data_IF_977193050426
#
_entry.id   IF_977193050426
#
_cell.length_a   1.000
_cell.length_b   1.000
_cell.length_c   1.000
_cell.angle_alpha   90.00
_cell.angle_beta   90.00
_cell.angle_gamma   90.00
#
_symmetry.space_group_name_H-M   'P 1'
#
loop_
_entity.id
_entity.type
_entity.pdbx_description
1 polymer ?
#
# COMPACT_ATOMS: atom_id res chain seq x y z
N UNK A 1 44.98 9.91 0.87
CA UNK A 1 45.85 10.46 -0.61
C UNK A 1 46.55 9.13 -0.65
N UNK A 2 47.57 8.68 0.47
CA UNK A 2 48.22 7.47 0.27
C UNK A 2 47.57 6.33 0.02
N UNK A 3 46.19 5.80 0.55
CA UNK A 3 45.18 4.70 0.93
C UNK A 3 44.74 4.69 -0.65
N UNK A 4 44.69 6.02 -1.18
CA UNK A 4 44.12 6.02 -3.00
C UNK A 4 45.01 5.68 -3.76
N UNK A 5 46.08 5.87 -3.80
CA UNK A 5 47.33 5.74 -4.12
C UNK A 5 47.30 3.84 -4.44
N UNK A 6 47.39 3.35 -3.20
CA UNK A 6 47.78 1.74 -2.85
C UNK A 6 46.66 1.17 -3.82
N UNK A 7 45.26 1.45 -3.60
CA UNK A 7 44.14 1.34 -4.22
C UNK A 7 44.16 1.11 -5.68
N UNK A 8 44.32 1.92 -6.15
CA UNK A 8 45.18 2.12 -7.68
C UNK A 8 46.06 1.21 -8.19
N UNK A 9 47.15 1.66 -7.47
CA UNK A 9 47.95 0.11 -7.48
C UNK A 9 47.94 -1.64 -7.26
N UNK A 10 46.92 -1.55 -6.55
CA UNK A 10 46.18 -2.63 -6.27
C UNK A 10 45.09 -3.25 -7.60
N UNK A 11 44.68 -2.18 -8.09
CA UNK A 11 43.87 -2.58 -9.17
C UNK A 11 44.35 -2.67 -10.57
N UNK A 12 45.90 -1.59 -10.69
CA UNK A 12 46.39 -2.23 -12.34
C UNK A 12 47.08 -3.13 -12.05
N UNK A 13 47.73 -3.86 -10.73
CA UNK A 13 48.21 -5.35 -10.83
C UNK A 13 47.08 -6.28 -11.23
N UNK A 14 45.59 -6.14 -10.56
CA UNK A 14 44.84 -6.95 -10.70
C UNK A 14 44.49 -7.43 -12.14
N UNK A 15 44.48 -5.93 -13.18
CA UNK A 15 44.12 -5.71 -14.46
C UNK A 15 45.28 -6.33 -15.05
N UNK A 16 46.73 -6.63 -15.01
CA UNK A 16 47.80 -6.72 -15.79
C UNK A 16 47.52 -8.38 -15.43
N UNK A 17 48.13 -8.99 -14.57
CA UNK A 17 47.29 -10.11 -13.52
C UNK A 17 46.38 -11.18 -14.59
N UNK A 18 44.92 -10.19 -14.81
CA UNK A 18 43.71 -10.97 -15.73
C UNK A 18 43.99 -10.83 -16.87
N UNK A 19 44.93 -9.88 -17.67
CA UNK A 19 45.26 -9.49 -19.03
C UNK A 19 46.25 -10.53 -19.40
N UNK A 20 47.44 -10.89 -18.64
CA UNK A 20 48.43 -11.63 -18.90
C UNK A 20 47.59 -13.50 -18.94
N UNK A 21 46.69 -13.40 -17.69
CA UNK A 21 45.76 -14.69 -17.63
C UNK A 21 45.02 -15.06 -18.63
N UNK A 22 44.72 -13.82 -19.19
CA UNK A 22 43.62 -13.87 -20.47
C UNK A 22 44.30 -14.43 -21.85
N UNK A 23 45.62 -13.76 -21.81
CA UNK A 23 46.26 -13.70 -23.00
C UNK A 23 46.95 -15.26 -23.11
N UNK A 24 46.92 -15.94 -21.82
CA UNK A 24 47.77 -17.35 -21.93
C UNK A 24 46.33 -18.37 -22.44
N UNK A 25 45.40 -18.52 -22.19
CA UNK A 25 44.45 -18.93 -22.27
C UNK A 25 43.61 -19.46 -23.77
N UNK A 26 43.85 -17.55 -24.29
CA UNK A 26 43.78 -17.56 -25.97
C UNK A 26 44.74 -18.05 -26.55
N UNK A 27 46.01 -18.15 -26.06
CA UNK A 27 47.21 -19.33 -26.68
C UNK A 27 46.94 -20.44 -26.89
N UNK A 28 46.61 -21.09 -25.77
CA UNK A 28 45.93 -22.48 -25.31
C UNK A 28 45.03 -22.76 -26.35
N UNK A 29 44.00 -22.23 -26.45
CA UNK A 29 42.61 -22.26 -27.72
C UNK A 29 42.70 -22.56 -28.95
N UNK A 30 44.06 -21.83 -29.58
CA UNK A 30 44.38 -21.78 -31.08
C UNK A 30 43.45 -21.42 -32.38
N UNK A 31 42.36 -20.32 -32.08
CA UNK A 31 41.64 -19.66 -32.87
C UNK A 31 41.01 -18.87 -32.33
N UNK A 32 42.14 -18.04 -32.39
CA UNK A 32 40.90 -16.49 -32.10
C UNK A 32 40.84 -15.75 -33.22
N UNK A 33 39.14 -15.30 -32.64
CA UNK A 33 38.28 -14.60 -34.07
C UNK A 33 38.91 -12.99 -34.05
N UNK A 34 39.31 -12.79 -35.34
CA UNK A 34 40.17 -11.47 -35.44
C UNK A 34 38.82 -10.34 -34.79
N UNK A 35 37.48 -10.86 -34.41
CA UNK A 35 36.71 -9.61 -33.39
C UNK A 35 37.20 -9.72 -32.19
N UNK A 36 37.59 -10.79 -31.73
CA UNK A 36 38.02 -10.59 -30.68
C UNK A 36 39.48 -9.67 -30.24
N UNK A 37 40.22 -9.98 -31.06
CA UNK A 37 41.50 -9.13 -31.16
C UNK A 37 41.22 -7.80 -31.23
N UNK A 38 40.37 -7.19 -32.62
CA UNK A 38 39.69 -5.67 -32.29
C UNK A 38 39.33 -5.43 -31.29
N UNK A 39 38.79 -5.76 -29.98
CA UNK A 39 38.01 -5.95 -28.76
C UNK A 39 38.82 -5.64 -27.77
N UNK A 40 40.29 -6.43 -27.20
CA UNK A 40 40.94 -6.38 -26.90
C UNK A 40 42.01 -4.82 -27.32
N UNK A 41 42.37 -5.06 -28.36
CA UNK A 41 43.16 -3.77 -29.28
C UNK A 41 42.00 -2.25 -28.76
N UNK A 42 40.97 -2.19 -28.53
CA UNK A 42 40.18 -0.95 -28.40
C UNK A 42 39.48 -0.71 -27.19
N UNK A 43 39.64 -2.51 -26.06
CA UNK A 43 39.92 -2.06 -24.37
C UNK A 43 41.70 -1.13 -24.20
N UNK A 44 42.39 -1.43 -24.75
CA UNK A 44 43.53 -1.13 -24.40
C UNK A 44 43.74 0.07 -24.93
N UNK A 45 43.51 0.31 -26.19
CA UNK A 45 43.23 2.02 -26.37
C UNK A 45 42.26 2.97 -25.15
N UNK A 46 40.96 2.55 -25.12
CA UNK A 46 40.11 2.75 -24.00
C UNK A 46 41.02 3.36 -22.45
N UNK A 47 41.99 2.51 -22.16
CA UNK A 47 42.52 2.07 -20.70
C UNK A 47 43.78 3.26 -20.52
N UNK A 48 44.36 3.83 -22.15
CA UNK A 48 45.12 4.27 -21.88
C UNK A 48 44.08 5.98 -22.31
N UNK A 49 43.32 6.06 -22.68
CA UNK A 49 42.16 7.60 -22.70
C UNK A 49 42.33 7.74 -21.47
N UNK A 50 41.44 6.95 -20.70
CA UNK A 50 41.60 6.82 -19.06
C UNK A 50 42.55 7.22 -18.51
N UNK A 51 43.91 6.51 -18.42
CA UNK A 51 45.02 7.05 -18.23
C UNK A 51 45.20 8.42 -17.77
N UNK A 52 45.37 9.05 -19.24
CA UNK A 52 45.87 10.42 -20.04
C UNK A 52 44.66 11.15 -19.10
N UNK A 53 43.20 10.88 -18.85
CA UNK A 53 42.53 11.67 -18.42
C UNK A 53 42.68 12.01 -16.81
N UNK A 54 43.07 10.81 -16.05
CA UNK A 54 42.91 10.69 -14.90
C UNK A 54 44.32 11.63 -14.53
N UNK A 55 45.53 11.48 -15.78
CA UNK A 55 46.51 12.53 -15.65
C UNK A 55 45.89 13.78 -15.66
N UNK A 56 45.52 14.27 -16.71
CA UNK A 56 44.68 15.15 -16.97
C UNK A 56 44.23 16.22 -15.79
N UNK A 57 43.23 14.71 -14.81
CA UNK A 57 42.33 15.57 -13.91
C UNK A 57 43.51 15.80 -13.03
N UNK A 58 44.33 14.74 -12.09
CA UNK A 58 45.60 15.40 -11.48
C UNK A 58 45.92 16.78 -11.54
N UNK A 59 46.64 16.60 -12.78
CA UNK A 59 47.21 18.27 -13.17
C UNK A 59 46.12 19.28 -13.46
N UNK A 60 44.91 19.57 -13.05
CA UNK A 60 43.98 20.38 -12.68
C UNK A 60 44.13 20.27 -11.83
N UNK A 61 43.56 19.37 -10.59
CA UNK A 61 43.47 19.19 -9.92
C UNK A 61 44.78 19.57 -8.68
N UNK A 62 45.71 19.74 -9.42
CA UNK A 62 46.97 20.12 -8.66
C UNK A 62 47.48 22.05 -8.50
N UNK A 63 46.29 22.75 -9.61
CA UNK A 63 46.60 23.89 -9.72
C UNK A 63 45.41 24.61 -8.79
N UNK A 64 44.15 23.83 -8.52
CA UNK A 64 43.25 24.10 -7.90
C UNK A 64 43.67 24.24 -5.90
N UNK A 65 44.74 23.41 -5.53
CA UNK A 65 45.45 23.43 -4.17
C UNK A 65 46.55 24.02 -3.63
N UNK A 66 47.06 24.52 -4.80
CA UNK A 66 48.18 25.75 -4.45
C UNK A 66 47.47 26.80 -3.96
N UNK A 67 46.66 27.55 -3.97
CA UNK A 67 46.29 28.67 -3.08
C UNK A 67 44.62 29.04 -2.16
N UNK A 68 44.87 27.52 -1.65
CA UNK A 68 44.31 27.01 -0.61
C UNK A 68 45.06 27.64 0.82
N UNK A 69 44.60 28.99 1.30
CA UNK A 69 45.26 29.28 2.40
C UNK A 69 44.42 28.27 3.26
N UNK A 70 45.60 27.94 4.14
CA UNK A 70 45.08 27.23 5.33
C UNK A 70 43.49 28.13 6.09
N UNK A 71 42.62 27.17 5.82
CA UNK A 71 41.41 27.50 6.49
C UNK A 71 41.81 27.82 7.88
N UNK A 72 42.82 28.75 9.15
CA UNK A 72 42.47 28.84 10.03
C UNK A 72 41.25 29.28 10.75
N UNK A 73 40.86 27.67 11.51
CA UNK A 73 39.64 27.57 12.10
C UNK A 73 39.33 29.17 12.79
N UNK A 74 37.92 29.67 13.15
CA UNK A 74 38.24 30.66 13.96
C UNK A 74 38.93 30.73 15.59
N UNK A 75 38.65 29.81 16.10
CA UNK A 75 39.53 28.63 17.02
C UNK A 75 41.45 29.40 16.91
N UNK A 76 41.42 28.85 15.54
CA UNK A 76 43.09 28.90 15.74
C UNK A 76 43.89 30.90 15.20
N UNK A 77 42.53 31.41 14.63
CA UNK A 77 42.91 32.64 14.52
C UNK A 77 42.70 33.63 15.86
N UNK A 78 41.93 32.83 16.96
CA UNK A 78 41.68 33.18 18.45
C UNK A 78 42.92 33.16 19.09
N UNK A 79 43.29 31.91 19.36
CA UNK A 79 44.67 31.23 19.94
C UNK A 79 46.17 32.07 19.19
N UNK A 80 46.32 32.66 17.88
CA UNK A 80 47.44 33.56 17.68
C UNK A 80 47.29 35.01 17.56
N UNK A 81 45.56 35.36 18.16
CA UNK A 81 45.68 36.79 18.21
C UNK A 81 46.63 36.92 19.51
N UNK A 82 47.16 38.65 19.53
CA UNK A 82 47.97 39.44 20.60
C UNK A 82 46.74 39.73 21.37
N UNK A 83 45.65 39.87 21.50
CA UNK A 83 44.71 39.85 22.44
C UNK A 83 44.77 38.76 23.47
N UNK A 84 44.83 37.44 22.54
CA UNK A 84 44.77 36.21 23.50
C UNK A 84 46.12 35.81 24.51
N UNK A 85 47.40 36.63 23.54
CA UNK A 85 48.34 36.41 23.98
C UNK A 85 48.82 37.32 25.38
N UNK A 86 47.89 37.99 24.90
CA UNK A 86 48.17 39.17 26.18
C UNK A 86 47.30 38.69 27.39
N UNK A 87 45.97 38.11 27.28
CA UNK A 87 45.60 37.39 28.50
C UNK A 87 46.09 36.20 28.49
N UNK A 88 46.79 34.96 27.89
CA UNK A 88 47.43 34.19 28.91
C UNK A 88 48.73 34.90 29.27
N UNK A 89 49.21 35.98 28.75
CA UNK A 89 50.52 36.63 29.55
C UNK A 89 50.14 37.21 30.63
N UNK A 90 48.74 37.26 31.49
CA UNK A 90 48.18 38.05 32.63
C UNK A 90 47.98 39.30 32.81
N UNK A 91 48.12 40.29 31.56
CA UNK A 91 47.99 41.81 31.37
C UNK A 91 46.58 41.76 31.03
N UNK A 92 45.50 41.23 30.70
CA UNK A 92 44.42 41.34 30.23
C UNK A 92 43.34 40.47 30.69
N UNK A 93 42.41 41.05 31.40
CA UNK A 93 41.32 40.16 32.19
C UNK A 93 40.10 40.05 31.32
N UNK A 94 40.17 40.75 30.22
CA UNK A 94 39.19 40.40 28.96
C UNK A 94 39.42 40.17 28.13
N UNK A 95 39.27 39.62 26.77
CA UNK A 95 39.58 39.06 25.78
C UNK A 95 38.36 39.02 24.80
N UNK A 96 38.17 39.94 23.61
CA UNK A 96 37.20 40.26 22.98
C UNK A 96 38.11 40.08 21.12
N UNK A 97 37.26 39.04 20.41
CA UNK A 97 38.10 39.46 19.33
C UNK A 97 36.68 39.14 18.20
N UNK A 98 36.63 40.33 17.33
CA UNK A 98 35.69 40.74 16.40
C UNK A 98 36.27 39.99 15.08
N UNK A 99 35.49 38.97 14.73
CA UNK A 99 35.46 37.90 13.42
C UNK A 99 34.92 38.81 12.51
N UNK A 100 35.58 39.94 11.62
CA UNK A 100 34.96 40.49 10.59
C UNK A 100 34.31 40.06 8.99
N UNK A 101 34.47 38.55 9.34
CA UNK A 101 34.21 37.49 7.98
C UNK A 101 33.21 36.50 8.31
N UNK A 102 31.68 37.23 8.48
CA UNK A 102 30.93 36.41 8.91
C UNK A 102 30.03 36.67 7.59
N UNK A 103 30.54 35.06 7.12
CA UNK A 103 29.95 34.28 5.69
C UNK A 103 28.04 34.10 6.23
N UNK A 104 27.25 35.44 5.93
CA UNK A 104 26.05 35.41 6.11
C UNK A 104 25.32 34.35 4.90
N UNK A 105 24.52 33.59 5.02
CA UNK A 105 24.19 32.55 4.59
C UNK A 105 22.82 33.74 3.38
N UNK A 106 23.94 33.88 2.60
CA UNK A 106 23.48 34.69 0.83
C UNK A 106 22.68 33.62 0.12
N UNK A 107 21.95 34.11 0.09
CA UNK A 107 20.63 33.73 -1.32
C UNK A 107 21.92 32.90 -2.48
N UNK A 108 21.98 32.10 -2.35
CA UNK A 108 23.02 30.81 -3.37
C UNK A 108 23.92 30.03 -2.37
N UNK A 109 24.43 30.09 -1.36
CA UNK A 109 25.66 29.44 -0.58
C UNK A 109 25.07 28.28 -0.19
N UNK A 110 23.56 28.15 0.18
CA UNK A 110 23.08 26.68 0.77
C UNK A 110 22.16 26.36 -0.21
N UNK A 111 22.14 25.09 -0.64
CA UNK A 111 22.08 24.29 -2.03
C UNK A 111 20.70 23.54 -0.60
N UNK A 112 19.30 23.43 -1.19
CA UNK A 112 18.18 23.24 -0.28
C UNK A 112 18.73 21.41 -1.12
N UNK A 113 18.32 20.40 -0.13
CA UNK A 113 18.53 19.11 -0.18
C UNK A 113 17.09 18.96 -0.93
N UNK A 114 17.16 18.35 -1.78
CA UNK A 114 15.57 18.19 -2.63
C UNK A 114 15.72 16.77 -2.35
N UNK A 115 14.36 15.82 -1.17
CA UNK A 115 14.01 14.71 -1.36
C UNK A 115 13.54 14.62 -2.90
N UNK A 116 14.04 13.12 -3.90
CA UNK A 116 13.87 12.80 -4.75
C UNK A 116 12.36 12.37 -4.55
N UNK A 117 11.88 11.57 -3.19
CA UNK A 117 10.48 10.78 -3.28
C UNK A 117 9.69 11.93 -3.00
N UNK A 118 8.28 11.45 -3.79
CA UNK A 118 6.81 12.28 -3.35
C UNK A 118 6.42 11.81 -2.39
N UNK A 119 6.17 12.31 -0.83
CA UNK A 119 5.40 12.11 -0.35
C UNK A 119 4.22 11.91 0.06
N UNK A 120 3.56 11.14 -0.62
CA UNK A 120 2.17 10.76 -0.84
C UNK A 120 1.37 11.09 0.38
N UNK A 121 0.05 10.92 0.35
CA UNK A 121 -0.99 11.04 1.30
C UNK A 121 -1.52 9.26 2.01
N UNK A 122 -1.92 9.23 2.62
CA UNK A 122 -2.42 8.14 3.53
C UNK A 122 -3.01 7.08 3.15
N UNK A 123 -2.88 5.79 2.88
CA UNK A 123 -3.11 4.90 2.02
C UNK A 123 -4.11 3.62 3.24
N UNK A 124 -5.43 3.86 2.83
CA UNK A 124 -6.28 2.86 4.00
C UNK A 124 -6.25 1.26 3.43
N UNK A 125 -5.68 0.62 4.40
CA UNK A 125 -5.34 -0.89 4.92
C UNK A 125 -6.44 -1.34 3.95
N UNK A 126 -6.56 -2.19 2.85
CA UNK A 126 -7.73 -2.86 2.16
C UNK A 126 -7.45 -4.55 2.68
N UNK A 127 -8.65 -4.71 3.68
CA UNK A 127 -8.85 -6.17 4.07
C UNK A 127 -9.83 -7.15 3.58
N UNK A 128 -11.06 -6.67 3.07
CA UNK A 128 -12.21 -6.94 2.83
C UNK A 128 -11.95 -8.45 1.70
N UNK A 129 -11.23 -8.48 0.57
CA UNK A 129 -10.77 -8.98 -0.92
C UNK A 129 -9.70 -10.07 0.34
N UNK A 130 -9.01 -10.06 0.90
CA UNK A 130 -8.36 -10.91 1.93
C UNK A 130 -9.28 -11.97 2.97
N UNK A 131 -10.08 -11.40 3.20
CA UNK A 131 -11.43 -12.45 4.01
C UNK A 131 -12.37 -12.91 3.72
N UNK A 132 -12.65 -13.10 1.77
CA UNK A 132 -13.22 -13.58 0.82
C UNK A 132 -12.69 -14.62 0.44
N UNK A 133 -13.67 -15.77 0.05
CA UNK A 133 -13.08 -16.82 -0.78
C UNK A 133 -13.21 -15.84 -1.94
N UNK A 134 -11.72 -16.35 -3.06
CA UNK A 134 -11.06 -15.73 -3.89
C UNK A 134 -11.26 -16.86 -5.50
N UNK A 135 -11.82 -16.88 -6.15
CA UNK A 135 -11.28 -17.81 -7.21
C UNK A 135 -11.45 -17.08 -9.05
N UNK A 136 -10.48 -17.34 -9.54
CA UNK A 136 -10.13 -16.99 -10.69
C UNK A 136 -11.17 -17.20 -11.71
N UNK A 137 -11.95 -16.40 -12.90
CA UNK A 137 -13.00 -16.75 -13.66
C UNK A 137 -12.71 -16.18 -15.21
N UNK A 138 -13.30 -16.90 -16.35
CA UNK A 138 -13.05 -16.25 -17.57
C UNK A 138 -13.68 -15.90 -18.24
N UNK A 139 -15.24 -16.01 -17.47
CA UNK A 139 -16.46 -15.78 -18.12
C UNK A 139 -16.87 -14.49 -17.53
N UNK A 140 -17.66 -13.60 -18.71
CA UNK A 140 -17.97 -12.32 -18.75
C UNK A 140 -19.22 -12.39 -17.53
N UNK A 141 -19.85 -13.47 -16.93
CA UNK A 141 -20.87 -13.64 -15.93
C UNK A 141 -20.84 -14.95 -15.29
N UNK A 142 -20.90 -15.30 -14.51
CA UNK A 142 -21.01 -16.65 -13.25
C UNK A 142 -22.46 -16.59 -12.89
N UNK A 143 -23.31 -18.05 -13.48
CA UNK A 143 -24.59 -18.35 -12.77
C UNK A 143 -24.10 -19.56 -12.06
N UNK A 144 -24.99 -19.31 -10.86
CA UNK A 144 -25.07 -19.96 -9.50
C UNK A 144 -26.36 -20.55 -9.12
N UNK A 145 -26.55 -21.20 -8.44
CA UNK A 145 -28.08 -21.73 -8.13
C UNK A 145 -28.12 -21.35 -6.61
N UNK A 146 -29.23 -20.73 -6.15
CA UNK A 146 -29.61 -20.23 -4.36
C UNK A 146 -30.21 -21.00 -4.00
N UNK A 147 -30.18 -22.11 -2.81
CA UNK A 147 -31.40 -22.62 -2.21
C UNK A 147 -31.53 -21.43 -1.49
N UNK A 148 -33.39 -21.11 -1.54
CA UNK A 148 -34.12 -20.50 -0.66
C UNK A 148 -34.48 -20.98 0.38
N UNK A 149 -35.44 -22.39 0.42
CA UNK A 149 -35.93 -23.17 1.72
C UNK A 149 -35.80 -24.43 1.50
N UNK A 150 -34.73 -24.84 2.54
CA UNK A 150 -35.31 -26.59 2.37
C UNK A 150 -35.71 -26.51 3.18
N UNK A 151 -37.18 -27.27 3.26
CA UNK A 151 -38.32 -28.47 4.49
C UNK A 151 -37.52 -29.53 4.66
N UNK A 152 -37.09 -29.79 5.73
CA UNK A 152 -36.98 -31.10 6.35
C UNK A 152 -38.11 -31.56 7.07
N UNK A 153 -38.63 -32.46 6.45
CA UNK A 153 -40.01 -33.39 6.93
C UNK A 153 -39.71 -34.80 7.18
N UNK A 154 -38.23 -34.95 7.86
CA UNK A 154 -37.87 -35.62 8.23
C UNK A 154 -37.91 -36.59 9.19
N UNK A 155 -38.88 -37.50 9.94
CA UNK A 155 -39.82 -38.07 11.22
C UNK A 155 -39.31 -39.40 11.37
N UNK A 156 -39.79 -39.92 12.52
CA UNK A 156 -39.61 -41.43 12.63
C UNK A 156 -41.00 -41.57 12.50
N UNK A 157 -41.10 -43.07 11.18
CA UNK A 157 -41.92 -43.69 11.08
C UNK A 157 -41.97 -45.32 11.46
N UNK A 158 -43.44 -45.10 12.05
CA UNK A 158 -43.94 -46.73 11.68
C UNK A 158 -43.63 -47.88 10.53
N UNK A 159 -43.49 -48.72 10.87
CA UNK A 159 -43.46 -50.17 9.53
C UNK A 159 -45.23 -50.28 9.23
N UNK A 160 -44.83 -49.80 7.44
CA UNK A 160 -46.46 -49.47 7.02
C UNK A 160 -46.81 -48.29 6.59
N UNK A 161 -46.33 -47.33 7.02
CA UNK A 161 -47.08 -45.54 6.67
C UNK A 161 -45.60 -45.41 5.93
N UNK A 162 -46.53 -44.44 5.30
CA UNK A 162 -46.00 -43.56 3.97
C UNK A 162 -44.85 -42.74 4.70
N UNK A 163 -44.02 -42.09 4.45
CA UNK A 163 -42.36 -41.93 4.83
C UNK A 163 -43.23 -40.10 4.67
N UNK A 164 -42.38 -39.01 5.31
CA UNK A 164 -42.86 -38.05 5.04
C UNK A 164 -42.12 -37.24 4.03
N UNK A 165 -42.40 -36.35 3.17
CA UNK A 165 -41.61 -35.83 1.99
C UNK A 165 -41.09 -34.30 2.22
N UNK A 166 -39.74 -34.01 1.92
CA UNK A 166 -38.71 -33.08 2.17
C UNK A 166 -38.65 -32.55 0.68
N UNK A 167 -38.78 -30.74 0.75
CA UNK A 167 -38.61 -30.67 -0.50
C UNK A 167 -37.50 -29.20 -0.27
N UNK A 168 -36.92 -28.95 -1.44
CA UNK A 168 -36.25 -28.22 -1.28
C UNK A 168 -36.67 -27.29 -2.62
N UNK A 169 -36.36 -25.61 -2.66
CA UNK A 169 -36.17 -24.93 -3.46
C UNK A 169 -34.96 -23.92 -3.87
N UNK A 170 -35.22 -23.59 -5.24
CA UNK A 170 -34.01 -22.55 -5.72
C UNK A 170 -34.29 -22.23 -6.69
N UNK A 171 -33.43 -21.09 -6.48
CA UNK A 171 -33.25 -19.88 -7.20
C UNK A 171 -32.34 -19.89 -8.32
N UNK A 172 -32.11 -19.88 -9.78
CA UNK A 172 -31.40 -19.23 -10.24
C UNK A 172 -30.70 -17.76 -10.62
N UNK A 173 -29.31 -17.67 -10.04
CA UNK A 173 -28.74 -15.98 -10.25
C UNK A 173 -27.54 -16.05 -11.03
N UNK A 174 -27.44 -15.01 -11.60
CA UNK A 174 -26.42 -14.33 -13.08
C UNK A 174 -26.16 -13.27 -12.09
N UNK A 175 -24.67 -13.53 -12.05
CA UNK A 175 -24.12 -11.91 -11.86
C UNK A 175 -22.91 -11.63 -12.96
N UNK A 176 -23.06 -10.34 -13.77
CA UNK A 176 -22.25 -10.10 -14.54
C UNK A 176 -20.90 -9.36 -13.68
N UNK A 177 -19.40 -9.45 -14.52
CA UNK A 177 -18.29 -9.34 -13.98
C UNK A 177 -18.40 -7.56 -14.51
N UNK A 178 -18.12 -6.68 -13.57
CA UNK A 178 -17.58 -5.66 -13.43
C UNK A 178 -16.55 -5.08 -14.19
N UNK A 179 -16.42 -3.86 -14.37
CA UNK A 179 -15.24 -3.20 -14.83
C UNK A 179 -14.83 -2.01 -13.71
N UNK A 180 -13.98 -2.11 -13.32
CA UNK A 180 -13.44 -0.72 -12.35
C UNK A 180 -12.26 -0.48 -12.89
N UNK A 181 -12.73 1.19 -13.72
CA UNK A 181 -10.97 1.86 -14.25
C UNK A 181 -11.42 3.20 -13.84
N UNK A 182 -10.02 3.91 -14.07
CA UNK A 182 -9.81 5.21 -14.28
C UNK A 182 -8.59 5.64 -15.05
N UNK A 183 -8.24 6.52 -15.20
CA UNK A 183 -7.51 7.51 -16.24
C UNK A 183 -6.60 8.64 -15.61
N UNK A 184 -5.73 8.79 -15.82
CA UNK A 184 -4.58 10.18 -15.62
C UNK A 184 -3.84 10.63 -16.81
N UNK A 185 -3.39 11.68 -16.83
CA UNK A 185 -2.42 11.89 -18.00
C UNK A 185 -2.02 12.93 -17.57
N UNK A 186 -0.56 12.69 -17.62
CA UNK A 186 0.53 12.92 -17.03
C UNK A 186 1.83 13.65 -18.42
N UNK A 187 2.42 14.82 -18.13
CA UNK A 187 3.38 14.35 -19.41
C UNK A 187 4.48 13.86 -19.60
N UNK A 188 5.14 13.51 -20.40
CA UNK A 188 6.24 12.66 -21.28
C UNK A 188 7.45 13.07 -20.62
N UNK A 189 8.15 14.50 -20.36
CA UNK A 189 9.21 15.36 -20.02
C UNK A 189 8.90 14.73 -18.41
N UNK A 190 7.89 14.76 -17.55
CA UNK A 190 7.40 14.75 -16.53
C UNK A 190 8.28 13.42 -16.09
N UNK A 191 7.46 12.27 -16.95
CA UNK A 191 7.38 10.26 -16.50
C UNK A 191 9.29 10.39 -17.06
N UNK A 192 9.78 11.25 -17.53
CA UNK A 192 11.45 10.65 -17.75
C UNK A 192 11.97 11.38 -17.19
N UNK A 193 12.01 12.57 -16.50
CA UNK A 193 12.75 13.77 -15.63
C UNK A 193 12.21 12.99 -14.37
N UNK A 194 11.53 12.42 -13.88
CA UNK A 194 11.01 12.10 -12.64
C UNK A 194 10.26 10.72 -12.58
N UNK A 195 11.13 9.82 -12.38
CA UNK A 195 11.34 8.17 -12.15
C UNK A 195 10.34 7.84 -10.62
N UNK A 196 11.29 8.46 -9.72
CA UNK A 196 9.88 8.41 -8.75
C UNK A 196 8.73 8.66 -8.57
N UNK A 197 8.03 9.85 -9.43
CA UNK A 197 6.89 10.02 -9.47
C UNK A 197 6.11 9.41 -10.35
N UNK A 198 6.27 8.75 -11.42
CA UNK A 198 6.26 7.71 -12.46
C UNK A 198 5.77 6.50 -11.70
N UNK A 199 6.43 6.19 -10.61
CA UNK A 199 6.36 4.69 -10.15
C UNK A 199 4.81 5.31 -9.06
N UNK A 200 5.27 6.38 -8.53
CA UNK A 200 4.24 6.58 -7.11
C UNK A 200 3.02 6.73 -7.86
N UNK A 201 2.72 7.26 -8.84
CA UNK A 201 1.38 7.59 -9.51
C UNK A 201 0.95 5.96 -9.99
N UNK A 202 1.76 5.23 -10.58
CA UNK A 202 1.57 3.90 -10.77
C UNK A 202 0.95 3.48 -9.84
N UNK A 203 1.82 3.11 -8.64
CA UNK A 203 1.19 2.59 -6.89
C UNK A 203 -0.40 3.32 -6.91
N UNK A 204 -0.50 4.76 -6.82
CA UNK A 204 -1.69 5.56 -6.99
C UNK A 204 -2.40 4.82 -7.65
N UNK A 205 -2.61 4.65 -8.33
CA UNK A 205 -3.94 4.47 -9.68
C UNK A 205 -4.28 2.71 -9.19
N UNK A 206 -3.29 1.82 -9.41
CA UNK A 206 -3.42 0.18 -8.66
C UNK A 206 -4.26 0.79 -7.46
N UNK A 207 -4.04 1.31 -6.32
CA UNK A 207 -4.37 1.45 -5.13
C UNK A 207 -6.32 2.41 -5.35
N UNK A 208 -6.38 3.18 -6.80
CA UNK A 208 -7.48 3.56 -6.52
C UNK A 208 -8.60 2.67 -6.83
N UNK A 209 -8.21 2.00 -7.77
CA UNK A 209 -8.58 0.83 -8.51
C UNK A 209 -9.35 -0.31 -7.39
N UNK A 210 -8.31 -0.81 -6.43
CA UNK A 210 -8.27 -1.83 -5.43
C UNK A 210 -9.53 -0.94 -4.05
N UNK A 211 -9.23 0.07 -4.19
CA UNK A 211 -10.07 1.17 -3.41
C UNK A 211 -12.00 0.80 -3.64
N UNK A 212 -11.77 0.98 -5.20
CA UNK A 212 -13.09 0.98 -5.52
C UNK A 212 -13.89 -0.26 -5.63
N UNK A 213 -13.22 -1.62 -5.98
CA UNK A 213 -13.37 -2.62 -5.53
C UNK A 213 -14.19 -2.98 -3.90
N UNK A 214 -13.22 -2.73 -3.24
CA UNK A 214 -13.31 -2.85 -1.51
C UNK A 214 -15.04 -2.24 -1.43
N UNK A 215 -15.20 -0.70 -1.75
CA UNK A 215 -16.18 -0.40 -1.28
C UNK A 215 -17.24 -0.67 -2.71
N UNK A 216 -17.30 -1.64 -3.52
CA UNK A 216 -18.37 -1.99 -4.42
C UNK A 216 -18.85 -3.66 -3.88
N UNK A 217 -17.48 -3.93 -3.31
CA UNK A 217 -17.94 -5.49 -2.32
C UNK A 217 -18.94 -5.29 -1.38
N UNK A 218 -18.67 -4.14 -0.99
CA UNK A 218 -19.88 -3.54 0.78
C UNK A 218 -21.18 -3.04 0.00
N UNK A 219 -20.98 -1.53 -0.56
CA UNK A 219 -22.12 -0.71 -0.93
C UNK A 219 -22.62 -1.25 -2.35
N UNK A 220 -21.62 -2.59 -3.31
CA UNK A 220 -22.60 -2.46 -4.70
C UNK A 220 -23.93 -2.44 -4.68
N UNK A 221 -24.87 -1.58 -5.47
CA UNK A 221 -26.28 -2.15 -6.02
C UNK A 221 -26.61 -2.87 -7.07
N UNK A 222 -25.41 -3.81 -7.83
CA UNK A 222 -25.76 -4.65 -8.70
C UNK A 222 -26.68 -4.06 -9.87
N UNK A 223 -26.99 -3.32 -10.17
CA UNK A 223 -27.57 -2.27 -11.31
C UNK A 223 -26.08 -1.60 -12.35
N UNK A 224 -25.83 -2.58 -13.61
CA UNK A 224 -25.18 -2.75 -14.32
C UNK A 224 -24.55 -0.80 -14.42
N UNK A 225 -23.55 -0.51 -14.69
CA UNK A 225 -21.72 -0.90 -14.30
C UNK A 225 -21.51 -1.92 -13.03
N UNK A 226 -22.57 -1.07 -11.90
CA UNK A 226 -22.01 -1.76 -10.87
C UNK A 226 -21.88 -3.33 -10.15
N UNK A 227 -20.93 -3.68 -9.71
CA UNK A 227 -21.15 -4.60 -8.74
C UNK A 227 -22.04 -5.29 -7.80
N UNK A 228 -22.47 -6.19 -7.95
CA UNK A 228 -23.59 -6.81 -6.51
C UNK A 228 -22.95 -7.02 -5.53
N UNK A 229 -22.92 -5.90 -4.61
CA UNK A 229 -22.34 -6.04 -3.01
C UNK A 229 -23.24 -6.75 -2.08
N UNK A 230 -22.43 -6.48 -0.85
CA UNK A 230 -23.04 -7.29 0.17
C UNK A 230 -24.38 -6.42 0.66
N UNK A 231 -24.99 -4.88 0.56
CA UNK A 231 -25.75 -4.00 0.82
C UNK A 231 -27.01 -4.05 -0.11
N UNK A 232 -26.67 -4.66 -1.29
CA UNK A 232 -28.01 -5.11 -1.83
C UNK A 232 -28.79 -5.74 -1.52
N UNK A 233 -30.44 -5.20 -2.05
CA UNK A 233 -31.18 -5.87 -1.32
C UNK A 233 -31.43 -7.51 -1.81
N UNK A 234 -32.13 -8.60 -1.28
CA UNK A 234 -31.42 -10.07 -1.77
C UNK A 234 -30.33 -10.24 -1.47
N UNK A 235 -28.87 -9.73 -0.88
CA UNK A 235 -28.11 -10.03 -0.64
C UNK A 235 -27.64 -10.48 0.60
N UNK A 236 -28.47 -10.17 1.77
CA UNK A 236 -28.09 -9.90 3.15
C UNK A 236 -29.84 -10.14 3.44
N UNK A 237 -30.20 -10.74 4.74
CA UNK A 237 -31.11 -10.36 5.76
C UNK A 237 -30.98 -9.32 6.50
N UNK A 238 -32.02 -8.79 6.80
CA UNK A 238 -32.33 -7.17 7.85
C UNK A 238 -32.40 -7.77 8.78
N UNK A 239 -31.61 -7.03 10.09
CA UNK A 239 -31.65 -7.82 11.47
C UNK A 239 -33.30 -7.87 12.11
N UNK A 240 -33.82 -7.10 11.13
CA UNK A 240 -35.58 -6.48 11.87
C UNK A 240 -35.33 -6.38 12.97
N UNK A 241 -34.68 -5.42 13.94
CA UNK A 241 -34.90 -5.55 15.32
C UNK A 241 -35.18 -3.71 15.75
N UNK A 242 -35.74 -3.00 16.36
CA UNK A 242 -36.49 -2.07 16.73
C UNK A 242 -35.60 -1.19 17.98
N UNK A 243 -35.77 -0.08 18.27
CA UNK A 243 -35.73 0.25 19.73
C UNK A 243 -35.97 -0.69 20.37
N UNK A 244 -37.10 -0.68 20.42
CA UNK A 244 -38.21 -1.24 21.75
C UNK A 244 -37.76 -2.78 22.13
N UNK A 245 -36.93 -3.25 20.82
CA UNK A 245 -36.64 -4.89 20.96
C UNK A 245 -35.35 -4.82 21.40
N UNK A 246 -34.33 -3.67 22.36
CA UNK A 246 -33.20 -3.65 22.63
C UNK A 246 -33.55 -3.08 24.08
N UNK A 247 -33.18 -4.25 25.27
CA UNK A 247 -33.25 -3.62 26.65
C UNK A 247 -31.91 -2.64 27.22
N UNK A 248 -31.14 -2.40 26.35
CA UNK A 248 -30.03 -1.40 26.55
C UNK A 248 -30.35 -0.49 27.63
N UNK A 249 -29.70 -0.17 28.52
CA UNK A 249 -29.78 1.03 29.33
C UNK A 249 -28.82 2.20 28.37
N UNK A 250 -29.54 2.92 27.48
CA UNK A 250 -28.83 4.29 26.88
C UNK A 250 -28.74 3.44 25.47
N UNK A 251 -28.51 4.83 24.08
CA UNK A 251 -28.21 4.39 22.84
C UNK A 251 -26.83 3.20 22.85
N UNK A 252 -26.06 3.77 23.21
CA UNK A 252 -24.56 2.90 23.30
C UNK A 252 -24.57 2.17 23.79
N UNK A 253 -25.00 1.18 24.72
CA UNK A 253 -25.71 -0.12 25.36
C UNK A 253 -26.24 -0.97 24.35
N UNK A 254 -27.34 -0.51 23.62
CA UNK A 254 -28.03 -0.60 22.37
C UNK A 254 -27.46 -1.28 21.22
N UNK A 255 -26.13 -0.36 21.24
CA UNK A 255 -25.59 -1.00 19.88
C UNK A 255 -24.93 -2.03 19.80
N UNK A 256 -24.32 -2.74 21.13
CA UNK A 256 -24.40 -3.92 21.65
C UNK A 256 -24.52 -5.10 21.74
N UNK A 257 -26.00 -5.04 22.17
CA UNK A 257 -27.43 -5.92 21.98
C UNK A 257 -28.11 -5.62 21.00
N UNK A 258 -27.43 -5.17 19.85
CA UNK A 258 -27.60 -5.33 18.59
C UNK A 258 -26.94 -5.93 17.79
N UNK A 259 -25.83 -5.99 18.18
CA UNK A 259 -24.41 -6.57 17.79
C UNK A 259 -24.69 -8.27 17.90
N UNK A 260 -24.69 -8.17 19.75
CA UNK A 260 -24.61 -9.40 19.78
C UNK A 260 -26.40 -10.26 19.53
N UNK A 261 -27.05 -9.69 19.31
CA UNK A 261 -28.92 -10.35 18.62
C UNK A 261 -28.29 -11.08 17.59
N UNK A 262 -27.84 -9.99 16.36
CA UNK A 262 -27.38 -10.46 15.58
C UNK A 262 -26.41 -11.78 15.00
N UNK A 263 -25.66 -11.61 16.00
CA UNK A 263 -24.43 -12.86 16.01
C UNK A 263 -25.32 -14.13 16.37
N UNK A 264 -26.38 -13.85 17.54
CA UNK A 264 -27.64 -14.91 18.26
C UNK A 264 -28.16 -15.56 16.81
N UNK A 265 -28.89 -14.45 15.47
CA UNK A 265 -29.50 -14.56 15.05
C UNK A 265 -28.53 -15.61 13.61
N UNK A 266 -27.41 -15.53 13.55
CA UNK A 266 -26.32 -16.10 12.54
C UNK A 266 -26.15 -17.10 13.29
N UNK A 267 -26.04 -17.46 14.08
CA UNK A 267 -26.13 -19.14 15.07
C UNK A 267 -26.73 -19.71 14.52
N UNK A 268 -28.63 -19.23 15.21
CA UNK A 268 -29.93 -19.85 14.87
C UNK A 268 -29.70 -20.12 13.65
N UNK A 269 -29.20 -19.30 12.16
CA UNK A 269 -29.54 -19.75 10.80
C UNK A 269 -28.55 -20.97 10.48
N UNK A 270 -27.38 -21.26 10.58
CA UNK A 270 -26.45 -22.59 11.26
C UNK A 270 -25.26 -22.01 10.41
N UNK A 271 -25.39 -20.57 10.33
CA UNK A 271 -24.03 -19.90 9.73
C UNK A 271 -23.25 -18.88 10.68
N UNK A 272 -22.27 -19.51 11.99
CA UNK A 272 -21.95 -18.52 12.43
C UNK A 272 -20.99 -17.66 12.06
N UNK A 273 -21.00 -15.81 12.50
CA UNK A 273 -20.63 -15.58 11.88
C UNK A 273 -19.41 -15.58 12.54
N UNK A 274 -17.90 -14.98 11.64
CA UNK A 274 -16.83 -15.16 11.31
C UNK A 274 -16.20 -13.59 11.83
N UNK A 275 -17.11 -12.47 11.21
CA UNK A 275 -16.97 -10.96 10.78
C UNK A 275 -17.53 -10.00 11.28
N UNK A 276 -17.63 -9.18 11.53
CA UNK A 276 -18.35 -7.64 12.12
C UNK A 276 -17.82 -6.61 11.26
N UNK A 277 -18.25 -5.96 10.94
CA UNK A 277 -17.67 -4.29 9.43
C UNK A 277 -18.64 -3.66 10.37
N UNK A 278 -17.97 -2.40 11.02
CA UNK A 278 -18.34 -1.25 11.11
C UNK A 278 -17.58 -0.30 10.45
N UNK A 279 -17.89 1.03 10.84
CA UNK A 279 -17.92 2.16 10.11
C UNK A 279 -16.63 2.71 11.36
N UNK A 280 -15.48 3.33 11.44
CA UNK A 280 -14.51 3.66 12.01
C UNK A 280 -15.12 4.77 13.30
N UNK A 281 -16.35 5.92 12.65
CA UNK A 281 -17.02 6.71 13.62
C UNK A 281 -17.45 5.67 14.70
N UNK A 282 -18.78 4.77 14.26
CA UNK A 282 -19.06 3.90 15.13
C UNK A 282 -17.97 3.42 15.85
N UNK A 283 -17.44 2.23 15.62
CA UNK A 283 -16.37 1.90 16.59
C UNK A 283 -15.78 2.66 17.63
N UNK A 284 -15.51 3.73 17.27
CA UNK A 284 -14.88 4.55 17.96
C UNK A 284 -15.84 5.07 19.41
N UNK A 285 -16.95 5.08 18.88
CA UNK A 285 -18.33 5.77 19.68
C UNK A 285 -17.91 4.63 20.51
N UNK A 286 -18.32 3.22 20.07
CA UNK A 286 -18.37 2.26 21.11
C UNK A 286 -17.28 2.12 21.96
N UNK A 287 -16.41 2.13 21.46
CA UNK A 287 -14.65 1.95 22.35
C UNK A 287 -14.76 3.16 23.40
N UNK A 288 -15.43 4.35 22.89
CA UNK A 288 -15.28 5.17 23.97
C UNK A 288 -16.74 4.91 24.76
N UNK A 289 -17.24 4.10 24.91
CA UNK A 289 -18.32 4.26 25.96
C UNK A 289 -18.18 3.64 26.97
N UNK A 290 -19.04 4.59 27.91
CA UNK A 290 -18.66 4.32 29.72
C UNK A 290 -19.72 3.82 30.46
N UNK A 291 -19.60 3.28 31.29
CA UNK A 291 -20.73 2.55 31.96
C UNK A 291 -21.38 4.49 33.22
N UNK A 292 -22.03 3.81 33.87
CA UNK A 292 -22.36 5.22 35.04
C UNK A 292 -21.65 5.40 35.96
N UNK A 293 -20.58 4.85 35.92
CA UNK A 293 -19.45 5.14 36.83
C UNK A 293 -18.23 5.64 36.60
N UNK A 294 -18.51 6.09 34.50
CA UNK A 294 -16.81 6.19 34.18
C UNK A 294 -16.13 5.39 33.68
N UNK A 295 -15.98 4.11 33.68
CA UNK A 295 -15.70 3.10 33.36
C UNK A 295 -16.34 2.59 31.48
N UNK A 296 -14.84 2.59 31.16
CA UNK A 296 -14.71 2.00 29.59
C UNK A 296 -15.35 0.91 29.90
N UNK A 297 -16.21 0.50 28.73
CA UNK A 297 -17.07 -1.10 28.55
C UNK A 297 -16.30 -2.00 27.82
N UNK A 298 -15.51 -1.37 26.90
CA UNK A 298 -14.42 -2.36 26.52
C UNK A 298 -13.27 -2.46 26.46
N UNK A 299 -12.74 -2.33 27.52
CA UNK A 299 -11.46 -2.21 28.67
C UNK A 299 -10.94 -0.95 28.50
N UNK A 300 -9.61 -1.31 29.32
CA UNK A 300 -8.89 -0.16 29.46
C UNK A 300 -8.11 0.49 28.52
N UNK A 301 -8.00 1.54 28.08
CA UNK A 301 -7.27 2.68 27.54
C UNK A 301 -5.87 1.86 27.09
N UNK A 302 -5.13 1.17 28.25
CA UNK A 302 -3.99 1.22 28.22
C UNK A 302 -3.58 -0.76 27.46
N UNK A 303 -4.78 -1.11 27.04
CA UNK A 303 -4.44 -2.20 26.46
C UNK A 303 -4.12 -2.54 25.16
N UNK A 304 -3.57 -2.94 24.70
CA UNK A 304 -3.93 -2.99 22.65
C UNK A 304 -4.11 -4.40 22.83
N UNK A 305 -5.82 -4.17 22.16
CA UNK A 305 -6.51 -5.63 21.95
C UNK A 305 -6.95 -5.33 19.93
N UNK A 306 -6.84 -6.31 19.59
CA UNK A 306 -7.17 -6.49 18.56
C UNK A 306 -8.79 -6.03 18.21
N UNK A 307 -9.48 -5.14 17.32
CA UNK A 307 -11.22 -4.84 17.49
C UNK A 307 -11.81 -6.47 17.50
N UNK A 308 -12.12 -6.79 18.80
CA UNK A 308 -13.40 -7.84 18.86
C UNK A 308 -14.28 -7.72 19.41
N UNK A 309 -15.79 -8.48 19.08
CA UNK A 309 -16.39 -8.05 19.89
C UNK A 309 -17.58 -9.57 19.99
N UNK A 310 -18.12 -10.12 21.77
CA UNK A 310 -18.12 -11.25 21.26
C UNK A 310 -17.18 -12.57 20.85
N UNK A 311 -16.36 -12.38 21.11
CA UNK A 311 -15.28 -13.45 20.21
C UNK A 311 -15.20 -13.50 18.78
N UNK A 312 -15.61 -12.19 18.39
CA UNK A 312 -15.73 -12.34 16.35
C UNK A 312 -14.97 -11.45 16.42
N UNK A 313 -14.04 -11.83 15.49
CA UNK A 313 -13.47 -9.88 14.83
C UNK A 313 -14.03 -9.04 14.05
N UNK A 314 -13.91 -7.39 14.28
CA UNK A 314 -14.68 -6.46 13.99
C UNK A 314 -13.48 -6.22 13.26
N UNK A 315 -14.02 -5.80 11.82
CA UNK A 315 -13.14 -5.05 10.78
C UNK A 315 -13.36 -3.72 10.65
N UNK A 316 -13.10 -2.80 11.09
CA UNK A 316 -13.17 -1.41 10.99
C UNK A 316 -13.16 -1.07 9.11
N UNK A 317 -14.04 -0.12 8.75
CA UNK A 317 -13.94 -0.06 7.21
C UNK A 317 -14.71 1.13 6.87
N UNK A 318 -13.92 2.18 5.82
CA UNK A 318 -14.87 3.14 5.78
C UNK A 318 -15.80 2.99 4.72
N UNK A 319 -15.29 1.91 4.33
CA UNK A 319 -16.91 1.18 2.89
C UNK A 319 -18.32 0.95 3.51
N UNK A 320 -18.44 0.85 4.62
CA UNK A 320 -19.57 0.77 5.96
C UNK A 320 -20.04 1.83 5.64
N UNK A 321 -21.35 2.25 5.03
CA UNK A 321 -21.73 3.78 6.11
C UNK A 321 -22.00 3.44 7.19
N UNK A 322 -21.57 4.99 7.65
CA UNK A 322 -21.77 5.58 9.22
C UNK A 322 -23.43 5.14 9.53
N UNK A 323 -23.44 4.39 11.20
CA UNK A 323 -24.65 4.16 11.71
C UNK A 323 -25.17 2.57 11.13
N UNK A 324 -24.50 2.12 10.37
CA UNK A 324 -24.74 0.89 10.21
C UNK A 324 -23.82 -0.31 10.08
N UNK A 325 -23.97 -1.77 10.24
CA UNK A 325 -23.46 -2.85 11.05
C UNK A 325 -23.84 -4.09 10.00
N UNK A 326 -22.52 -4.44 9.84
CA UNK A 326 -22.80 -5.94 8.80
C UNK A 326 -22.23 -6.72 9.28
N UNK A 327 -22.96 -7.98 10.03
CA UNK A 327 -21.98 -8.84 10.32
C UNK A 327 -22.39 -10.27 9.61
N UNK A 328 -21.45 -11.18 9.13
CA UNK A 328 -21.73 -12.11 8.54
C UNK A 328 -20.68 -13.29 8.45
N UNK A 329 -20.61 -14.73 8.01
CA UNK A 329 -19.88 -15.57 7.70
C UNK A 329 -19.43 -15.50 6.46
N UNK A 330 -18.64 -14.58 6.16
CA UNK A 330 -17.62 -14.13 5.33
C UNK A 330 -17.41 -15.67 4.25
N UNK A 331 -16.85 -16.17 4.59
CA UNK A 331 -16.12 -17.65 4.31
C UNK A 331 -17.50 -18.73 3.66
N UNK A 332 -18.61 -18.02 3.57
CA UNK A 332 -19.76 -19.23 3.72
C UNK A 332 -20.61 -18.54 2.76
N UNK A 333 -20.42 -17.29 3.08
CA UNK A 333 -21.74 -15.93 2.48
C UNK A 333 -21.34 -15.92 1.27
N UNK A 334 -20.21 -15.50 0.24
CA UNK A 334 -19.81 -14.94 -0.75
C UNK A 334 -18.89 -15.55 -0.96
N UNK A 335 -18.23 -15.92 -2.29
CA UNK A 335 -16.95 -15.81 -3.08
C UNK A 335 -17.36 -14.41 -3.95
N UNK A 336 -15.84 -14.32 -3.98
CA UNK A 336 -15.01 -13.11 -4.89
C UNK A 336 -14.38 -14.10 -5.66
N UNK A 337 -15.15 -13.69 -7.54
CA UNK A 337 -14.59 -14.05 -8.50
C UNK A 337 -13.98 -12.66 -9.23
N UNK A 338 -12.55 -12.79 -9.59
CA UNK A 338 -11.35 -12.15 -9.93
C UNK A 338 -11.23 -12.74 -11.41
N UNK A 339 -11.45 -11.83 -12.72
CA UNK A 339 -11.26 -12.07 -14.00
C UNK A 339 -10.00 -11.87 -14.41
N UNK A 340 -9.89 -10.16 -13.73
CA UNK A 340 -8.63 -9.85 -14.58
C UNK A 340 -7.93 -8.86 -13.03
N UNK A 341 -6.69 -9.26 -12.89
CA UNK A 341 -6.32 -8.42 -11.96
C UNK A 341 -6.00 -7.09 -12.07
N UNK A 342 -5.54 -6.57 -11.17
CA UNK A 342 -5.48 -4.98 -11.63
C UNK A 342 -4.30 -4.42 -12.78
N UNK A 343 -4.00 -3.91 -13.79
CA UNK A 343 -3.73 -3.78 -14.99
C UNK A 343 -2.89 -2.48 -15.12
N UNK A 344 -2.28 -2.15 -16.00
CA UNK A 344 -1.90 -0.48 -15.75
C UNK A 344 -1.86 -0.76 -17.03
N UNK A 345 -1.93 -0.35 -17.92
CA UNK A 345 -1.97 0.36 -19.44
C UNK A 345 -1.50 2.05 -19.91
N UNK A 346 -0.14 2.27 -20.30
CA UNK A 346 0.35 3.35 -20.73
C UNK A 346 -0.03 3.03 -22.61
N UNK A 347 -0.59 4.61 -22.64
CA UNK A 347 -0.75 5.00 -23.93
C UNK A 347 -0.64 6.63 -24.30
N UNK A 348 0.72 6.55 -25.32
CA UNK A 348 0.58 7.99 -25.70
C UNK A 348 -0.04 8.48 -27.05
N UNK A 349 -0.73 7.44 -27.59
CA UNK A 349 -1.90 7.39 -28.86
C UNK A 349 -2.95 7.94 -28.42
N UNK A 350 -3.21 8.34 -27.33
CA UNK A 350 -4.81 8.46 -27.01
C UNK A 350 -5.33 10.27 -26.97
N UNK A 351 -6.39 10.19 -27.53
CA UNK A 351 -6.99 11.86 -27.94
C UNK A 351 -5.73 13.09 -28.86
N UNK A 352 -5.57 13.59 -27.73
CA UNK A 352 -4.22 14.68 -28.54
C UNK A 352 -2.95 14.59 -28.17
N UNK A 353 -2.67 13.25 -26.93
CA UNK A 353 -1.51 12.99 -26.71
C UNK A 353 -0.41 13.21 -27.29
N UNK A 354 0.06 13.25 -28.63
CA UNK A 354 0.77 13.03 -29.29
C UNK A 354 1.14 14.29 -29.99
N UNK A 355 0.77 15.18 -30.16
CA UNK A 355 0.53 16.45 -30.80
C UNK A 355 0.90 17.56 -28.54
N UNK A 356 0.35 17.00 -27.85
CA UNK A 356 0.83 17.56 -26.53
C UNK A 356 2.00 16.77 -25.31
N UNK A 357 2.52 15.39 -26.10
CA UNK A 357 3.39 15.45 -25.95
C UNK A 357 2.68 14.65 -23.80
N UNK A 358 1.93 13.95 -24.12
CA UNK A 358 0.97 13.70 -22.74
C UNK A 358 0.87 11.86 -22.82
N UNK A 359 1.70 11.04 -21.71
CA UNK A 359 1.15 10.20 -21.85
C UNK A 359 -0.52 9.94 -20.88
N UNK A 360 -1.40 8.58 -21.27
CA UNK A 360 -2.50 8.60 -20.95
C UNK A 360 -2.26 7.53 -19.72
N UNK A 361 -2.10 6.95 -18.56
CA UNK A 361 -1.81 5.74 -17.66
C UNK A 361 -3.78 5.57 -17.05
N UNK A 362 -3.81 4.01 -17.93
CA UNK A 362 -4.92 3.65 -16.98
C UNK A 362 -4.86 2.65 -16.39
N UNK A 363 -5.53 2.31 -15.00
CA UNK A 363 -5.83 1.54 -14.15
C UNK A 363 -6.86 0.79 -14.56
N UNK A 364 -7.21 -0.49 -14.96
CA UNK A 364 -8.24 -1.50 -14.66
C UNK A 364 -8.38 -2.75 -14.17
N UNK A 365 -9.26 -3.09 -13.49
CA UNK A 365 -9.56 -4.28 -13.28
C UNK A 365 -11.18 -5.10 -13.25
N UNK A 366 -11.12 -6.38 -13.39
CA UNK A 366 -12.27 -6.96 -13.81
C UNK A 366 -12.30 -8.25 -12.69
N UNK A 367 -13.47 -7.82 -11.98
CA UNK A 367 -13.81 -8.68 -10.96
C UNK A 367 -15.62 -8.47 -10.81
N UNK A 368 -16.29 -9.27 -9.86
CA UNK A 368 -17.31 -9.90 -9.39
C UNK A 368 -17.34 -10.14 -7.64
N UNK A 369 -18.58 -9.82 -7.22
CA UNK A 369 -18.88 -10.90 -5.95
C UNK A 369 -20.40 -11.45 -6.31
N UNK A 370 -19.92 -12.64 -5.67
CA UNK A 370 -21.23 -13.60 -6.24
C UNK A 370 -21.92 -14.04 -4.36
N UNK A 371 -23.14 -13.45 -3.70
CA UNK A 371 -23.28 -13.84 -2.61
C UNK A 371 -24.47 -14.70 -2.81
N UNK A 372 -23.62 -16.16 -2.40
CA UNK A 372 -24.06 -17.17 -2.31
C UNK A 372 -25.29 -17.65 -1.23
N UNK A 373 -25.35 -17.27 0.08
CA UNK A 373 -26.00 -17.23 1.44
C UNK A 373 -26.84 -15.91 1.52
N UNK A 374 -27.40 -15.64 1.38
CA UNK A 374 -27.91 -14.17 1.96
C UNK A 374 -28.30 -14.36 3.56
N UNK A 375 -28.63 -15.01 4.32
CA UNK A 375 -29.14 -16.05 5.17
C UNK A 375 -27.86 -15.84 6.26
N UNK A 376 -26.43 -15.78 5.96
CA UNK A 376 -25.45 -16.07 6.15
C UNK A 376 -25.17 -14.30 6.45
N UNK A 377 -25.83 -13.58 6.17
CA UNK A 377 -25.25 -11.70 6.10
C UNK A 377 -26.62 -11.21 7.02
N UNK A 378 -26.11 -10.71 8.07
CA UNK A 378 -27.30 -9.63 8.60
C UNK A 378 -26.67 -8.38 8.62
N UNK A 379 -27.47 -7.55 8.44
CA UNK A 379 -27.08 -5.75 7.31
C UNK A 379 -28.40 -5.07 8.33
N UNK A 380 -28.24 -3.75 8.49
CA UNK A 380 -29.39 -2.99 9.19
C UNK A 380 -28.52 -1.62 9.96
N UNK A 381 -29.48 -0.77 10.47
CA UNK A 381 -29.14 0.31 11.18
C UNK A 381 -28.36 -0.25 12.48
N UNK A 382 -27.47 0.14 13.11
CA UNK A 382 -26.21 0.75 14.62
C UNK A 382 -27.77 1.04 15.16
N UNK A 383 -28.27 2.03 15.11
CA UNK A 383 -29.49 2.54 16.05
C UNK A 383 -30.51 2.97 15.16
N UNK A 384 -31.57 1.62 15.56
CA UNK A 384 -32.83 1.46 14.72
C UNK A 384 -33.60 2.85 15.26
N UNK A 385 -34.82 3.25 14.86
CA UNK A 385 -35.49 3.96 15.83
C UNK A 385 -37.12 3.21 16.41
#
# INVERSE_FOLDING_TARGET
MEDLMKALEGIEKKLSDFSEKASGEIQSIGKVSTDTQTAIDNLGLKQRELADEILQLKQRGGGFLADAKKDETAGALFVQSDQYKAFAGGQAQKVRLEVKNTVTNAIGNTFSDRRPSVVGGAFRTLTLESLLSSLPTTSNAVDYVRENVFTNAAAETTEGIAKPESSVTTTAVTEPVATVAHWIKISRQLANDNAALAAYINLRMAYGVDLRVENQIIAGNGTAPNMSGFTKTGNFTAHGYTAAALTGAGLLNNRFDLIGKMLGDCWAADYPADTIMLNPADWWTMRLAKDSQNRYLLGDPGQDMSPSLFGTRVVVTNAVTADTVLVASLAQAATFYNREGTIIDLSESDSDNFTKNLVTIRAERRCMLAVERPAAVRYGDLTPA
#
